data_IF_918462722208
#
_entry.id   IF_918462722208
#
_cell.length_a   1.000
_cell.length_b   1.000
_cell.length_c   1.000
_cell.angle_alpha   90.00
_cell.angle_beta   90.00
_cell.angle_gamma   90.00
#
_symmetry.space_group_name_H-M   'P 1'
#
loop_
_entity.id
_entity.type
_entity.pdbx_description
1 polymer ?
#
# COMPACT_ATOMS: atom_id res chain seq x y z
N UNK A 1 7.90 11.09 -3.53
CA UNK A 1 6.63 10.99 -3.60
C UNK A 1 5.72 11.16 -2.13
N UNK A 2 6.14 11.03 -1.04
CA UNK A 2 5.43 11.17 0.30
C UNK A 2 4.56 12.71 -0.05
N UNK A 3 5.37 14.06 -0.60
CA UNK A 3 4.52 15.19 -0.85
C UNK A 3 3.38 15.05 -0.91
N UNK A 4 3.54 14.55 -2.21
CA UNK A 4 2.16 14.69 -3.24
C UNK A 4 1.22 13.42 -2.46
N UNK A 5 1.29 12.59 -2.07
CA UNK A 5 0.54 11.37 -1.81
C UNK A 5 0.13 12.45 -0.18
N UNK A 6 0.48 13.23 0.76
CA UNK A 6 0.03 13.87 1.67
C UNK A 6 -0.61 15.18 1.35
N UNK A 7 -0.06 15.91 -0.09
CA UNK A 7 -1.28 16.88 -0.14
C UNK A 7 -2.20 16.19 -0.99
N UNK A 8 -2.75 14.69 -0.82
CA UNK A 8 -3.94 14.29 -1.95
C UNK A 8 -4.18 14.33 -2.96
N UNK A 9 -2.21 14.67 -3.72
CA UNK A 9 -2.36 15.08 -5.33
C UNK A 9 -2.23 13.02 -5.43
N UNK A 10 -3.13 12.19 -5.42
CA UNK A 10 -2.56 10.89 -5.90
C UNK A 10 -2.85 10.76 -7.35
N UNK A 11 -3.33 11.36 -8.34
CA UNK A 11 -3.10 11.00 -9.86
C UNK A 11 -1.43 11.39 -10.14
N UNK A 12 -0.72 12.52 -9.08
CA UNK A 12 0.28 12.74 -9.39
C UNK A 12 1.43 12.07 -8.74
N UNK A 13 0.92 11.26 -8.07
CA UNK A 13 1.83 9.88 -7.42
C UNK A 13 2.17 9.08 -8.43
N UNK A 14 0.67 8.33 -9.00
CA UNK A 14 0.68 7.46 -9.85
C UNK A 14 1.54 7.63 -11.42
N UNK A 15 1.24 8.72 -11.74
CA UNK A 15 2.25 9.78 -12.52
C UNK A 15 3.75 9.44 -12.34
N UNK A 16 4.45 9.86 -11.71
CA UNK A 16 5.73 10.21 -10.80
C UNK A 16 6.14 8.38 -10.50
N UNK A 17 5.38 7.59 -10.22
CA UNK A 17 5.12 5.97 -10.21
C UNK A 17 5.84 5.56 -11.14
N UNK A 18 5.11 5.96 -12.89
CA UNK A 18 5.87 5.53 -13.63
C UNK A 18 7.11 5.89 -14.18
N UNK A 19 7.40 6.91 -13.86
CA UNK A 19 9.01 7.79 -14.24
C UNK A 19 10.21 7.11 -13.39
N UNK A 20 9.85 6.32 -12.58
CA UNK A 20 11.58 5.57 -11.24
C UNK A 20 10.92 3.96 -11.57
N UNK A 21 12.14 3.62 -11.60
CA UNK A 21 12.25 2.21 -11.66
C UNK A 21 12.83 2.38 -10.64
N UNK A 22 12.28 1.32 -9.97
CA UNK A 22 12.42 0.64 -8.28
C UNK A 22 13.30 -0.12 -8.03
N UNK A 23 13.66 -0.54 -8.86
CA UNK A 23 14.97 -1.73 -8.76
C UNK A 23 16.47 -1.19 -8.91
N UNK A 24 16.40 0.04 -8.98
CA UNK A 24 17.34 1.28 -9.24
C UNK A 24 17.48 1.30 -7.80
N UNK A 25 16.39 1.48 -6.94
CA UNK A 25 16.23 1.83 -5.40
C UNK A 25 17.08 0.76 -4.18
N UNK A 26 18.34 1.46 -4.02
CA UNK A 26 19.15 -0.13 -3.54
C UNK A 26 19.08 -0.11 -2.03
N UNK A 27 18.62 1.31 -1.07
CA UNK A 27 18.20 0.97 -0.19
C UNK A 27 16.58 0.81 0.23
N UNK A 28 16.62 -0.95 1.16
CA UNK A 28 15.33 -1.42 1.35
C UNK A 28 14.25 -0.38 1.61
N UNK A 29 14.48 0.24 2.09
CA UNK A 29 13.81 1.51 3.06
C UNK A 29 13.45 2.36 2.08
N UNK A 30 13.79 2.98 1.17
CA UNK A 30 13.31 3.31 -0.28
C UNK A 30 12.51 2.80 -1.46
N UNK A 31 12.58 1.57 -1.49
CA UNK A 31 11.90 0.52 -2.24
C UNK A 31 10.66 0.67 -1.36
N UNK A 32 10.72 0.40 -0.14
CA UNK A 32 9.74 0.33 0.53
C UNK A 32 8.87 1.44 0.43
N UNK A 33 9.43 2.83 1.12
CA UNK A 33 8.62 4.03 0.57
C UNK A 33 7.94 4.34 -0.91
N UNK A 34 9.00 4.25 -1.49
CA UNK A 34 8.41 3.88 -3.33
C UNK A 34 6.76 2.84 -3.55
N UNK A 35 7.17 1.94 -2.95
CA UNK A 35 5.63 0.77 -2.99
C UNK A 35 4.61 0.96 -2.08
N UNK A 36 4.78 1.71 -0.53
CA UNK A 36 3.66 2.42 0.17
C UNK A 36 3.09 3.84 -0.32
N UNK A 37 3.79 4.89 -1.19
CA UNK A 37 3.37 5.79 -1.25
C UNK A 37 2.36 5.96 -2.60
N UNK A 38 2.50 4.70 -3.76
CA UNK A 38 2.01 4.55 -4.68
C UNK A 38 0.62 3.65 -4.31
N UNK A 39 0.93 2.37 -3.53
CA UNK A 39 0.08 1.85 -2.44
C UNK A 39 -1.12 3.00 -2.23
N UNK A 40 -1.10 3.89 -1.46
CA UNK A 40 -2.12 4.99 -0.87
C UNK A 40 -2.36 5.52 -1.96
N UNK A 41 -1.93 5.99 -3.08
CA UNK A 41 -2.41 7.01 -4.08
C UNK A 41 -3.55 5.79 -4.40
N UNK A 42 -3.20 4.56 -4.79
CA UNK A 42 -4.02 3.74 -5.60
C UNK A 42 -5.67 3.19 -4.74
N UNK A 43 -4.76 3.14 -3.50
CA UNK A 43 -6.18 2.57 -2.77
C UNK A 43 -7.03 3.75 -2.07
N UNK A 44 -6.52 5.03 -2.43
CA UNK A 44 -7.89 6.54 -2.15
C UNK A 44 -9.25 6.15 -2.75
N UNK A 45 -9.15 6.24 -4.25
CA UNK A 45 -10.41 5.94 -5.15
C UNK A 45 -11.09 4.73 -4.93
N UNK A 46 -10.75 3.62 -4.77
CA UNK A 46 -11.11 2.33 -4.23
C UNK A 46 -11.51 1.79 -5.68
N UNK A 47 -10.85 2.33 -6.72
CA UNK A 47 -11.20 1.62 -8.30
C UNK A 47 -9.96 0.66 -8.25
N UNK A 48 -8.50 1.36 -7.91
CA UNK A 48 -7.64 0.78 -7.90
C UNK A 48 -6.98 -0.64 -6.79
N UNK A 49 -8.12 -0.82 -5.95
CA UNK A 49 -7.92 -1.87 -4.46
C UNK A 49 -7.10 -2.97 -4.82
N UNK A 50 -6.61 -3.80 -5.74
CA UNK A 50 -6.15 -4.56 -6.57
C UNK A 50 -4.46 -4.12 -7.00
N UNK A 51 -4.52 -3.17 -7.07
CA UNK A 51 -3.23 -2.52 -7.64
C UNK A 51 -2.60 -2.11 -6.26
N UNK A 52 -3.59 -1.40 -5.19
CA UNK A 52 -2.44 -1.14 -4.29
C UNK A 52 -2.35 -2.32 -3.52
N UNK A 53 -3.17 -3.41 -3.26
CA UNK A 53 -3.04 -4.74 -2.48
C UNK A 53 -1.20 -5.05 -3.07
N UNK A 54 -1.29 -5.02 -4.15
CA UNK A 54 -0.08 -5.43 -4.64
C UNK A 54 1.33 -4.97 -4.16
N UNK A 55 1.04 -3.15 -4.61
CA UNK A 55 2.22 -1.99 -4.15
C UNK A 55 2.33 -2.77 -2.57
N UNK A 56 1.49 -2.71 -1.58
CA UNK A 56 1.37 -3.12 -0.16
C UNK A 56 2.47 -4.10 -0.08
N UNK A 57 2.01 -5.52 -0.71
CA UNK A 57 3.02 -7.09 -0.73
C UNK A 57 4.06 -6.43 -0.95
N UNK A 58 4.69 -5.82 -2.24
CA UNK A 58 6.04 -5.10 -2.74
C UNK A 58 6.38 -4.11 -1.78
N UNK A 59 5.74 -3.33 -1.07
CA UNK A 59 6.18 -2.32 0.29
C UNK A 59 6.87 -3.90 1.41
N UNK A 60 5.99 -4.26 1.71
CA UNK A 60 6.16 -5.51 3.04
C UNK A 60 7.18 -6.26 2.56
N UNK A 61 7.79 -6.95 1.00
CA UNK A 61 8.89 -7.52 1.28
C UNK A 61 10.21 -6.52 1.17
N UNK A 62 9.88 -5.74 0.89
CA UNK A 62 11.54 -4.50 0.65
C UNK A 62 11.90 -4.19 1.68
N UNK A 63 10.87 -4.05 3.16
CA UNK A 63 11.45 -3.94 4.06
C UNK A 63 10.04 -4.20 5.17
N UNK A 64 10.29 -5.93 5.68
CA UNK A 64 9.02 -6.06 6.63
C UNK A 64 8.50 -5.39 7.79
N UNK A 65 9.44 -5.11 8.67
CA UNK A 65 9.37 -4.23 9.64
C UNK A 65 9.30 -2.70 10.19
N UNK A 66 9.66 -2.21 9.38
CA UNK A 66 9.44 -0.73 8.66
C UNK A 66 7.71 -0.82 8.54
N UNK A 67 7.33 -1.43 7.48
CA UNK A 67 6.13 -1.59 6.95
C UNK A 67 5.07 -1.78 7.68
N UNK A 68 5.08 -3.36 8.68
CA UNK A 68 4.35 -3.38 9.67
C UNK A 68 3.98 -2.75 10.53
N UNK A 69 5.02 -2.03 11.09
CA UNK A 69 5.14 -0.99 11.73
C UNK A 69 4.47 0.61 11.66
N UNK A 70 4.53 0.78 10.07
CA UNK A 70 4.02 1.91 9.55
C UNK A 70 2.38 2.13 9.59
N UNK A 71 2.27 3.34 10.65
CA UNK A 71 0.44 3.69 10.57
C UNK A 71 -0.20 4.32 9.30
N UNK A 72 0.30 4.58 8.48
CA UNK A 72 -0.15 5.04 7.20
C UNK A 72 -0.22 3.68 6.29
N UNK A 73 0.48 2.79 6.14
CA UNK A 73 0.19 1.59 5.79
C UNK A 73 -0.84 0.97 6.24
N UNK A 74 -0.89 0.74 7.95
CA UNK A 74 -2.33 0.12 8.54
C UNK A 74 -3.45 0.54 8.18
N UNK A 75 -3.44 2.09 8.19
CA UNK A 75 -4.79 2.76 7.72
C UNK A 75 -5.55 2.78 6.76
N UNK A 76 -4.54 2.44 5.37
CA UNK A 76 -4.59 1.66 4.34
C UNK A 76 -5.06 0.61 4.03
N UNK A 77 -4.80 -0.70 4.49
CA UNK A 77 -4.81 -1.72 4.18
C UNK A 77 -6.27 -1.80 5.53
N UNK A 78 -6.53 -1.15 6.44
CA UNK A 78 -7.69 -1.16 7.11
C UNK A 78 -9.38 -0.47 5.74
N UNK A 79 -8.73 0.39 5.49
CA UNK A 79 -9.57 0.93 4.45
C UNK A 79 -9.87 -0.23 2.91
N UNK A 80 -8.80 -0.80 2.92
CA UNK A 80 -8.82 -1.96 1.59
C UNK A 80 -9.96 -3.10 2.18
N UNK A 81 -9.73 -3.60 3.50
CA UNK A 81 -10.59 -4.39 4.01
C UNK A 81 -11.67 -4.21 4.38
N UNK A 82 -12.29 -3.27 4.89
CA UNK A 82 -13.65 -2.42 4.76
C UNK A 82 -14.27 -2.91 3.31
N UNK A 83 -13.59 -1.94 2.23
CA UNK A 83 -14.56 -2.36 0.98
C UNK A 83 -14.50 -3.81 0.74
N UNK A 84 -13.58 -4.90 0.60
CA UNK A 84 -13.17 -5.94 0.42
C UNK A 84 -14.61 -6.76 0.85
N UNK A 85 -14.83 -6.23 2.32
CA UNK A 85 -16.01 -6.87 3.00
C UNK A 85 -17.47 -6.68 2.03
N UNK A 86 -17.27 -5.71 2.12
CA UNK A 86 -18.27 -5.58 0.91
C UNK A 86 -18.33 -5.75 -0.69
N UNK A 87 -17.43 -6.72 -0.79
CA UNK A 87 -17.52 -7.72 -2.19
C UNK A 87 -16.96 -9.07 -1.94
N UNK A 88 -15.26 -9.30 -2.02
CA UNK A 88 -14.37 -10.24 -1.56
C UNK A 88 -13.28 -9.97 -0.96
N UNK A 89 -12.69 -10.43 -0.24
CA UNK A 89 -11.41 -10.61 0.78
C UNK A 89 -10.78 -11.36 -0.09
N UNK A 90 -9.51 -11.32 -0.81
CA UNK A 90 -8.54 -11.66 -1.17
C UNK A 90 -7.55 -12.33 -0.04
N UNK A 91 -7.37 -13.46 -0.36
CA UNK A 91 -6.59 -14.31 0.69
C UNK A 91 -5.21 -13.48 1.03
N UNK A 92 -4.59 -12.61 -0.18
CA UNK A 92 -3.33 -11.88 0.19
C UNK A 92 -3.56 -10.98 1.41
N UNK A 93 -5.17 -10.04 1.16
CA UNK A 93 -5.51 -8.93 1.84
C UNK A 93 -5.47 -8.94 2.91
N UNK A 94 -6.08 -10.56 2.89
CA UNK A 94 -6.26 -11.37 4.70
C UNK A 94 -5.28 -11.32 4.85
N UNK A 95 -3.98 -11.98 4.74
CA UNK A 95 -2.69 -12.21 5.05
C UNK A 95 -2.40 -10.84 5.53
N UNK A 96 -2.14 -9.72 4.35
CA UNK A 96 -1.49 -8.71 5.13
C UNK A 96 -2.54 -7.80 6.16
N UNK A 97 -3.67 -8.10 6.36
CA UNK A 97 -4.57 -7.37 7.23
C UNK A 97 -3.55 -8.05 8.27
N UNK A 98 -3.69 -9.08 8.64
CA UNK A 98 -2.99 -10.42 10.06
C UNK A 98 -2.12 -9.78 10.44
N UNK A 99 -1.16 -9.11 9.68
CA UNK A 99 0.65 -8.73 10.24
C UNK A 99 0.16 -7.84 10.91
N UNK A 100 -1.11 -6.52 10.11
CA UNK A 100 -1.01 -5.11 11.06
C UNK A 100 -1.74 -5.92 12.42
N UNK A 101 -2.41 -6.80 12.46
CA UNK A 101 -3.07 -7.13 14.21
C UNK A 101 -4.57 -6.80 13.74
N UNK A 102 -4.96 -6.78 12.53
CA UNK A 102 -6.37 -6.27 11.47
C UNK A 102 -7.33 -7.48 11.62
N UNK A 103 -8.33 -7.36 12.75
CA UNK A 103 -9.40 -8.72 12.86
C UNK A 103 -10.28 -8.94 11.24
N UNK A 104 -9.47 -10.11 10.77
CA UNK A 104 -10.86 -10.09 9.54
C UNK A 104 -11.79 -11.13 9.64
N UNK A 105 -12.85 -10.85 10.36
CA UNK A 105 -14.50 -11.46 10.63
C UNK A 105 -14.90 -11.66 9.09
N UNK A 106 -14.64 -13.05 8.81
CA UNK A 106 -15.18 -13.56 7.38
C UNK A 106 -16.63 -14.19 7.56
#
# INVERSE_FOLDING_TARGET
>A
MSIAVESGEYGRVVELARTVRPEALRASIRHQSYWLDLGRALAHSGRSDREAEVAFIRAERAAPGPFVLNPLARDAVVTLMRRAQRRSVSTNLGTLARRFGIEVHV
#
